data_IF_260786226364
#
_entry.id   IF_260786226364
#
_cell.length_a   1.000
_cell.length_b   1.000
_cell.length_c   1.000
_cell.angle_alpha   90.00
_cell.angle_beta   90.00
_cell.angle_gamma   90.00
#
_symmetry.space_group_name_H-M   'P 1'
#
loop_
_entity.id
_entity.type
_entity.pdbx_description
1 polymer ?
#
# COMPACT_ATOMS: atom_id res chain seq x y z
N UNK A 1 32.10 -10.10 6.15
CA UNK A 1 31.25 -10.43 5.16
C UNK A 1 32.02 -10.63 3.93
N UNK A 2 31.51 -11.60 3.53
CA UNK A 2 31.87 -12.03 2.02
C UNK A 2 31.48 -10.97 0.58
N UNK A 3 32.16 -11.11 -0.12
CA UNK A 3 31.39 -10.60 -1.40
C UNK A 3 29.81 -11.95 -1.54
N UNK A 4 30.40 -13.08 -1.76
CA UNK A 4 29.26 -14.06 -1.56
C UNK A 4 28.16 -14.34 -0.74
N UNK A 5 28.53 -13.44 0.57
CA UNK A 5 27.41 -13.31 1.52
C UNK A 5 26.21 -12.17 1.10
N UNK A 6 27.19 -10.81 0.66
CA UNK A 6 26.26 -9.78 0.08
C UNK A 6 25.20 -10.10 -1.14
N UNK A 7 25.94 -10.87 -1.54
CA UNK A 7 24.89 -11.29 -3.12
C UNK A 7 23.79 -12.22 -2.68
N UNK A 8 24.12 -13.26 -1.54
CA UNK A 8 22.85 -14.17 -0.92
C UNK A 8 22.08 -12.89 -0.38
N UNK A 9 22.43 -11.74 0.66
CA UNK A 9 21.61 -11.21 1.25
C UNK A 9 20.31 -10.18 0.09
N UNK A 10 21.60 -9.56 -0.95
CA UNK A 10 20.50 -9.08 -2.38
C UNK A 10 19.70 -10.01 -2.96
N UNK A 11 20.11 -11.29 -2.92
CA UNK A 11 18.70 -12.24 -3.68
C UNK A 11 17.79 -12.60 -2.62
N UNK A 12 18.14 -12.47 -1.45
CA UNK A 12 16.91 -12.57 -0.09
C UNK A 12 16.18 -11.83 -0.51
N UNK A 13 16.53 -10.19 -0.68
CA UNK A 13 15.44 -8.53 -0.63
C UNK A 13 14.87 -9.07 -1.99
N UNK A 14 15.46 -9.35 -3.23
CA UNK A 14 15.07 -9.79 -3.96
C UNK A 14 14.15 -10.72 -4.36
N UNK A 15 13.59 -11.79 -3.09
CA UNK A 15 12.39 -12.59 -2.97
C UNK A 15 11.70 -11.69 -2.10
N UNK A 16 12.06 -11.17 -1.18
CA UNK A 16 10.88 -10.45 -0.23
C UNK A 16 10.45 -9.01 -0.99
N UNK A 17 11.22 -8.37 -2.15
CA UNK A 17 10.40 -7.57 -3.19
C UNK A 17 9.55 -7.93 -3.93
N UNK A 18 9.47 -9.68 -4.70
CA UNK A 18 8.66 -10.06 -4.90
C UNK A 18 7.31 -10.51 -4.18
N UNK A 19 7.25 -10.71 -3.10
CA UNK A 19 6.23 -11.03 -2.33
C UNK A 19 5.49 -9.76 -1.78
N UNK A 20 6.48 -8.78 -1.77
CA UNK A 20 6.03 -7.29 -1.25
C UNK A 20 5.01 -6.85 -2.55
N UNK A 21 5.50 -6.91 -3.86
CA UNK A 21 4.42 -6.58 -4.93
C UNK A 21 3.14 -7.09 -4.93
N UNK A 22 3.39 -8.79 -4.34
CA UNK A 22 2.30 -9.21 -4.66
C UNK A 22 1.30 -9.32 -3.39
N UNK A 23 1.91 -8.36 -2.39
CA UNK A 23 0.94 -7.95 -1.51
C UNK A 23 0.37 -6.82 -1.75
N UNK A 24 1.09 -5.90 -2.64
CA UNK A 24 0.43 -4.58 -2.64
C UNK A 24 -0.60 -4.93 -3.56
N UNK A 25 -1.02 -5.61 -4.77
CA UNK A 25 -1.47 -5.85 -5.40
C UNK A 25 -2.66 -6.90 -5.30
N UNK A 26 -2.67 -7.40 -3.76
CA UNK A 26 -3.63 -8.50 -3.21
C UNK A 26 -4.32 -6.72 -2.53
N UNK A 27 -3.88 -5.99 -1.85
CA UNK A 27 -4.50 -4.92 -1.49
C UNK A 27 -5.20 -4.06 -2.35
N UNK A 28 -4.62 -3.42 -3.55
CA UNK A 28 -5.00 -3.15 -4.64
C UNK A 28 -6.49 -3.57 -4.92
N UNK A 29 -6.84 -5.34 -5.22
CA UNK A 29 -7.80 -5.63 -5.43
C UNK A 29 -8.90 -5.74 -4.54
N UNK A 30 -8.53 -5.52 -3.22
CA UNK A 30 -9.54 -4.76 -1.99
C UNK A 30 -10.15 -3.86 -2.22
N UNK A 31 -9.19 -2.80 -2.31
CA UNK A 31 -9.21 -1.20 -3.02
C UNK A 31 -10.41 -1.53 -3.94
N UNK A 32 -10.17 -1.84 -5.41
CA UNK A 32 -11.10 -1.92 -6.05
C UNK A 32 -12.46 -2.54 -5.74
N UNK A 33 -12.68 -3.38 -5.02
CA UNK A 33 -13.72 -4.26 -3.95
C UNK A 33 -14.20 -2.69 -3.42
N UNK A 34 -14.11 -2.20 -2.57
CA UNK A 34 -14.42 -1.03 -1.58
C UNK A 34 -14.71 -0.03 -2.93
N UNK A 35 -14.11 0.52 -3.56
CA UNK A 35 -14.23 1.39 -5.11
C UNK A 35 -15.77 0.91 -5.60
N UNK A 36 -15.97 -0.73 -6.11
CA UNK A 36 -17.15 -0.70 -6.76
C UNK A 36 -18.56 -0.79 -5.04
N UNK A 37 -18.12 -1.15 -3.98
CA UNK A 37 -19.41 -0.67 -3.14
C UNK A 37 -19.49 1.08 -3.01
N UNK A 38 -18.47 1.34 -2.93
CA UNK A 38 -18.56 2.92 -2.74
C UNK A 38 -19.30 3.54 -3.82
N UNK A 39 -19.25 3.19 -5.19
CA UNK A 39 -20.03 3.66 -5.82
C UNK A 39 -21.61 3.27 -5.87
N UNK A 40 -22.09 1.70 -5.65
CA UNK A 40 -23.37 1.34 -5.90
C UNK A 40 -23.79 2.16 -4.49
N UNK A 41 -23.18 2.49 -3.42
CA UNK A 41 -23.95 3.31 -2.21
C UNK A 41 -23.77 4.96 -2.40
N UNK A 42 -23.09 5.35 -3.30
CA UNK A 42 -22.97 6.70 -3.19
C UNK A 42 -21.88 7.28 -2.13
N UNK A 43 -21.17 6.52 -1.76
CA UNK A 43 -20.08 6.88 -0.60
C UNK A 43 -19.12 7.93 -1.20
N UNK A 44 -18.63 8.96 -0.77
CA UNK A 44 -16.96 9.42 -1.20
C UNK A 44 -15.63 8.87 -1.17
N UNK A 45 -14.74 8.43 -2.04
CA UNK A 45 -13.42 7.78 -2.18
C UNK A 45 -12.69 8.15 -0.80
N UNK A 46 -12.51 9.69 -0.61
CA UNK A 46 -11.86 10.21 0.53
C UNK A 46 -12.57 9.95 1.96
N UNK A 47 -11.73 8.98 2.53
CA UNK A 47 -12.57 9.04 4.15
C UNK A 47 -11.18 8.99 5.04
N UNK A 48 -10.73 10.67 5.12
CA UNK A 48 -10.30 10.73 6.37
C UNK A 48 -9.51 10.33 7.31
N UNK A 49 -10.52 9.69 8.37
CA UNK A 49 -10.48 9.12 9.44
C UNK A 49 -10.21 7.39 9.22
N UNK A 50 -10.93 7.50 8.32
CA UNK A 50 -10.15 5.88 7.61
C UNK A 50 -8.75 5.54 7.36
N UNK A 51 -7.96 6.59 7.15
CA UNK A 51 -6.62 6.91 6.74
C UNK A 51 -5.88 7.48 7.95
N UNK A 52 -6.54 7.99 8.63
CA UNK A 52 -5.41 8.07 9.67
C UNK A 52 -5.88 6.56 11.06
N UNK A 53 -6.80 5.45 10.58
CA UNK A 53 -6.57 4.63 11.28
C UNK A 53 -5.91 3.30 10.46
N UNK A 54 -5.65 3.83 9.49
CA UNK A 54 -4.52 2.84 8.63
C UNK A 54 -3.50 3.06 9.34
N UNK A 55 -3.05 4.28 8.80
CA UNK A 55 -2.00 4.90 9.44
C UNK A 55 -1.29 4.59 11.08
N UNK A 56 -2.60 4.89 12.09
CA UNK A 56 -2.26 4.07 13.31
C UNK A 56 -1.61 2.57 13.16
N UNK A 57 -2.43 2.15 13.08
CA UNK A 57 -2.30 0.46 13.00
C UNK A 57 -1.05 -0.23 12.38
N UNK A 58 -0.78 0.17 11.02
CA UNK A 58 0.69 0.34 10.35
C UNK A 58 1.92 1.09 11.44
N UNK A 59 1.93 1.80 11.92
CA UNK A 59 2.49 2.59 12.63
C UNK A 59 2.80 1.51 13.81
N UNK A 60 2.02 1.04 14.22
CA UNK A 60 1.78 0.39 15.91
C UNK A 60 2.72 -1.51 15.45
N UNK A 61 2.33 -1.85 14.22
CA UNK A 61 3.03 -2.96 13.62
C UNK A 61 4.70 -2.62 13.36
N UNK A 62 4.50 -1.41 12.78
CA UNK A 62 5.62 -1.41 12.26
C UNK A 62 7.00 -1.07 13.76
N UNK A 63 6.36 -0.87 15.12
CA UNK A 63 7.58 -0.63 16.03
C UNK A 63 8.33 -1.57 16.43
N UNK A 64 8.43 -2.92 15.95
CA UNK A 64 8.78 -3.87 16.00
C UNK A 64 10.20 -3.64 14.69
N UNK A 65 10.22 -3.45 13.84
CA UNK A 65 10.93 -3.78 13.30
C UNK A 65 12.37 -2.59 13.10
N UNK A 66 13.01 -2.65 12.10
CA UNK A 66 14.39 -1.88 12.12
C UNK A 66 13.88 -0.85 11.40
N UNK A 67 12.73 -0.45 10.80
CA UNK A 67 12.32 0.48 9.67
C UNK A 67 11.88 1.55 10.90
N UNK A 68 10.92 0.91 11.75
CA UNK A 68 10.37 1.81 12.77
C UNK A 68 8.84 2.38 12.02
N UNK A 69 8.29 3.24 13.17
CA UNK A 69 6.71 3.44 13.11
C UNK A 69 6.92 4.75 12.06
N UNK A 70 7.64 5.86 11.75
CA UNK A 70 7.82 6.73 11.07
C UNK A 70 7.88 6.46 9.81
N UNK A 71 9.12 5.70 9.57
CA UNK A 71 9.33 5.12 8.21
C UNK A 71 8.27 4.37 7.20
N UNK A 72 7.51 3.07 8.10
CA UNK A 72 6.32 2.68 7.82
C UNK A 72 5.37 3.68 7.72
N UNK A 73 5.21 4.21 8.48
CA UNK A 73 3.92 5.86 8.17
C UNK A 73 4.04 6.17 6.64
N UNK A 74 5.52 7.19 6.75
CA UNK A 74 5.75 7.52 5.29
C UNK A 74 5.55 6.84 4.29
N UNK A 75 5.87 5.14 4.16
CA UNK A 75 5.87 4.44 3.15
C UNK A 75 3.96 4.18 2.89
N UNK A 76 3.40 4.14 4.51
CA UNK A 76 2.07 4.18 3.98
C UNK A 76 1.24 5.16 3.61
N UNK A 77 1.86 6.13 3.94
CA UNK A 77 0.93 7.78 3.19
C UNK A 77 0.93 7.40 1.38
N UNK A 78 2.19 7.03 0.92
CA UNK A 78 2.28 6.81 -0.52
C UNK A 78 1.45 5.67 -1.34
N UNK A 79 0.96 4.78 -0.25
CA UNK A 79 0.32 3.53 -0.33
C UNK A 79 -1.37 3.74 -0.58
N UNK A 80 -1.49 4.61 0.18
CA UNK A 80 -2.13 5.28 0.31
C UNK A 80 -3.26 6.30 -0.56
N UNK A 81 -1.76 7.05 -0.79
CA UNK A 81 -2.26 8.11 -2.25
C UNK A 81 -2.37 6.83 -3.38
N UNK A 82 -1.91 6.40 -3.92
CA UNK A 82 -1.71 5.15 -4.75
C UNK A 82 -3.45 4.79 -4.69
N UNK A 83 -3.78 4.33 -3.63
CA UNK A 83 -5.21 3.12 -3.80
C UNK A 83 -6.31 3.91 -3.81
N UNK A 84 -5.77 5.24 -3.46
CA UNK A 84 -6.99 6.73 -3.90
C UNK A 84 -7.18 6.55 -5.10
N UNK A 85 -5.73 6.86 -5.91
CA UNK A 85 -6.37 7.49 -7.36
C UNK A 85 -6.37 6.09 -7.99
N UNK A 86 -6.56 4.70 -7.58
CA UNK A 86 -7.07 3.42 -8.09
C UNK A 86 -8.83 3.54 -7.84
N UNK A 87 -9.20 3.47 -6.72
CA UNK A 87 -10.30 3.84 -6.32
C UNK A 87 -11.13 4.75 -6.77
N UNK A 88 -10.71 5.99 -7.33
CA UNK A 88 -10.91 7.23 -8.01
C UNK A 88 -11.73 6.55 -9.48
N UNK A 89 -10.54 5.64 -9.79
CA UNK A 89 -10.96 4.86 -11.04
C UNK A 89 -11.87 4.36 -11.74
N UNK A 90 -12.17 3.48 -10.37
CA UNK A 90 -13.17 2.49 -10.34
C UNK A 90 -14.74 3.02 -10.04
N UNK A 91 -14.55 3.88 -9.25
CA UNK A 91 -15.78 4.88 -9.14
C UNK A 91 -15.89 5.69 -10.23
N UNK A 92 -15.31 6.67 -10.72
CA UNK A 92 -15.80 7.52 -11.62
C UNK A 92 -14.81 6.92 -13.08
N UNK A 93 -14.74 5.83 -13.34
CA UNK A 93 -14.63 5.62 -14.49
C UNK A 93 -13.35 6.37 -15.48
N UNK A 94 -12.21 6.79 -14.07
CA UNK A 94 -11.30 8.18 -14.80
C UNK A 94 -10.13 7.24 -14.94
N UNK A 95 -9.17 7.93 -15.94
CA UNK A 95 -8.22 7.05 -16.53
C UNK A 95 -7.23 7.73 -16.00
N UNK A 96 -5.89 7.63 -15.37
CA UNK A 96 -4.95 8.42 -15.22
C UNK A 96 -3.97 8.17 -15.81
N UNK A 97 -3.97 8.89 -16.63
CA UNK A 97 -3.00 9.24 -18.13
C UNK A 97 -1.98 9.07 -17.94
N UNK A 98 -1.13 9.24 -16.40
CA UNK A 98 0.33 8.88 -16.41
C UNK A 98 0.49 7.25 -15.70
N UNK A 99 -0.75 6.47 -15.74
CA UNK A 99 -0.33 5.02 -15.59
C UNK A 99 -1.24 4.76 -14.32
#
# INVERSE_FOLDING_TARGET
MTKSALDELRQDIDRVDEVLVRLLNERARCVCEIGRIKKELGIEVYQPDREKDVIGHVRAVGREGPLGADAIARLFERIIDEARRLERRVVHGESDAQG
#
